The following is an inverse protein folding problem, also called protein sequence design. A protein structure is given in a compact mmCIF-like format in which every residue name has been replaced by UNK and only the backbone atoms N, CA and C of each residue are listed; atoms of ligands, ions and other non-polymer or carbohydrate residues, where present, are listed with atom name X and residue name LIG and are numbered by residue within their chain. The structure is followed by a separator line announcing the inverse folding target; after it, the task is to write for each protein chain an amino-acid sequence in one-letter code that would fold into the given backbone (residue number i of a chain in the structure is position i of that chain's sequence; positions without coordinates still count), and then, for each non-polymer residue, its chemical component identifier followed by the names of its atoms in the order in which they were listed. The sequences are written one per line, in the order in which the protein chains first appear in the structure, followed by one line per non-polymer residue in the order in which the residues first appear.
data_IF_575948138118
#
_entry.id   IF_575948138118
#
_cell.length_a   1.000
_cell.length_b   1.000
_cell.length_c   1.000
_cell.angle_alpha   90.00
_cell.angle_beta   90.00
_cell.angle_gamma   90.00
#
_symmetry.space_group_name_H-M   'P 1'
#
loop_
_entity.id
_entity.type
_entity.pdbx_description
1 polymer ?
#
# COMPACT_ATOMS: atom_id res chain seq x y z
N UNK A 1 -13.02 11.16 6.31
CA UNK A 1 -13.63 9.72 5.76
C UNK A 1 -14.73 9.37 6.09
N UNK A 2 -15.53 9.02 5.54
CA UNK A 2 -17.10 8.37 5.86
C UNK A 2 -17.68 7.38 5.16
N UNK A 3 -18.71 6.70 6.34
CA UNK A 3 -19.28 5.25 6.16
C UNK A 3 -20.39 5.42 5.48
N UNK A 4 -20.82 4.44 4.27
CA UNK A 4 -22.04 4.45 3.44
C UNK A 4 -22.93 3.03 3.84
N UNK A 5 -23.71 2.82 4.43
CA UNK A 5 -24.58 1.86 4.93
C UNK A 5 -25.45 1.05 3.92
N UNK A 6 -25.55 1.79 3.30
CA UNK A 6 -26.74 1.81 2.11
C UNK A 6 -26.04 1.19 1.14
N UNK A 7 -24.82 1.88 0.62
CA UNK A 7 -23.85 1.48 -0.41
C UNK A 7 -23.14 0.11 -0.19
N UNK A 8 -22.67 -0.35 1.16
CA UNK A 8 -21.80 -1.19 1.67
C UNK A 8 -20.64 -0.73 1.69
N UNK A 9 -20.13 0.40 1.74
CA UNK A 9 -18.74 0.79 1.07
C UNK A 9 -18.30 2.40 2.06
N UNK A 10 -17.03 2.24 2.51
CA UNK A 10 -16.25 3.60 2.82
C UNK A 10 -15.87 4.59 2.05
N UNK A 11 -16.26 5.51 2.08
CA UNK A 11 -15.60 7.06 1.11
C UNK A 11 -14.43 7.42 1.69
N UNK A 12 -13.08 7.48 1.45
CA UNK A 12 -11.90 8.11 1.80
C UNK A 12 -11.65 9.50 0.97
N UNK A 13 -11.69 10.43 1.78
CA UNK A 13 -10.93 11.66 1.29
C UNK A 13 -9.72 11.77 1.33
N UNK A 14 -8.92 11.66 0.34
CA UNK A 14 -7.54 12.47 0.35
C UNK A 14 -7.22 13.93 -0.34
N UNK A 15 -6.22 14.78 -0.24
CA UNK A 15 -5.84 15.70 -0.87
C UNK A 15 -6.30 15.89 -2.55
N UNK A 16 -5.71 14.69 -3.06
CA UNK A 16 -6.10 14.58 -4.78
C UNK A 16 -7.00 13.69 -4.98
N UNK A 17 -7.61 13.25 -4.36
CA UNK A 17 -8.73 11.87 -5.23
C UNK A 17 -9.71 11.60 -3.90
N UNK A 18 -11.02 10.99 -4.45
CA UNK A 18 -12.18 10.14 -3.63
C UNK A 18 -11.91 8.93 -3.84
N UNK A 19 -12.08 7.99 -2.81
CA UNK A 19 -11.82 6.71 -2.95
C UNK A 19 -12.69 5.92 -2.27
N UNK A 20 -13.13 4.51 -2.92
CA UNK A 20 -14.27 4.05 -2.42
C UNK A 20 -13.38 2.01 -1.78
N UNK A 21 -14.04 1.97 -0.54
CA UNK A 21 -13.80 0.00 -0.68
C UNK A 21 -14.61 -0.23 -0.35
N UNK A 22 -15.24 -1.20 -0.52
CA UNK A 22 -16.42 -1.92 -0.03
C UNK A 22 -16.22 -2.80 1.28
N UNK A 23 -17.14 -2.68 2.40
CA UNK A 23 -17.38 -3.62 3.10
C UNK A 23 -17.00 -5.11 3.22
N UNK A 24 -16.97 -5.30 1.78
CA UNK A 24 -16.74 -6.93 1.57
C UNK A 24 -15.09 -7.28 1.84
N UNK A 25 -14.58 -5.88 1.23
CA UNK A 25 -13.04 -6.06 1.30
C UNK A 25 -12.19 -5.86 2.46
N UNK A 26 -13.04 -5.38 3.55
CA UNK A 26 -12.25 -5.17 5.20
C UNK A 26 -12.41 -6.35 5.57
N UNK A 27 -11.30 -6.45 6.83
CA UNK A 27 -10.97 -8.04 7.10
C UNK A 27 -12.56 -8.02 8.46
N UNK A 28 -12.63 -7.42 9.08
CA UNK A 28 -13.99 -7.06 10.12
C UNK A 28 -14.94 -6.69 9.03
N UNK A 29 -15.28 -7.65 8.50
CA UNK A 29 -16.90 -6.98 7.32
C UNK A 29 -18.32 -6.81 8.36
N UNK A 30 -18.69 -5.78 8.24
CA UNK A 30 -20.07 -5.33 9.07
C UNK A 30 -20.99 -6.30 8.54
N UNK A 31 -22.30 -6.82 9.41
CA UNK A 31 -23.00 -7.32 9.07
C UNK A 31 -24.17 -6.55 8.66
N UNK A 32 -25.31 -7.42 8.51
CA UNK A 32 -26.92 -6.61 8.86
C UNK A 32 -27.44 -6.26 10.43
N UNK A 33 -26.52 -7.31 10.97
CA UNK A 33 -27.25 -7.59 12.29
C UNK A 33 -26.10 -6.45 13.28
N UNK A 34 -24.97 -6.56 12.78
CA UNK A 34 -23.92 -5.87 13.42
C UNK A 34 -22.87 -4.55 12.33
N UNK A 35 -24.10 -3.42 12.34
CA UNK A 35 -23.25 -2.07 11.14
C UNK A 35 -22.56 -1.53 11.72
N UNK A 36 -21.79 -0.90 11.18
CA UNK A 36 -20.80 0.57 11.41
C UNK A 36 -21.57 1.42 12.33
N UNK A 37 -21.02 1.30 13.62
CA UNK A 37 -21.23 2.23 14.42
C UNK A 37 -20.52 3.59 14.58
N UNK A 38 -19.47 3.76 14.48
CA UNK A 38 -18.51 4.82 13.97
C UNK A 38 -17.22 5.03 13.74
N UNK A 39 -16.40 5.46 12.55
CA UNK A 39 -15.07 5.65 11.73
C UNK A 39 -14.40 7.05 12.13
N UNK A 40 -12.84 6.57 12.29
CA UNK A 40 -11.98 7.73 12.83
C UNK A 40 -10.71 7.24 12.12
N UNK A 41 -9.82 8.48 11.60
CA UNK A 41 -8.77 8.35 11.16
C UNK A 41 -7.74 8.22 12.55
N UNK A 42 -6.61 7.05 12.08
CA UNK A 42 -5.70 6.43 13.25
C UNK A 42 -4.66 7.75 13.15
N UNK A 43 -4.91 8.60 14.15
CA UNK A 43 -3.92 9.24 14.09
C UNK A 43 -2.22 9.29 14.55
N UNK A 44 -2.22 7.98 15.54
CA UNK A 44 -1.33 7.20 15.71
C UNK A 44 -0.53 6.61 14.59
N UNK A 45 -1.19 5.63 13.32
CA UNK A 45 -0.77 5.40 12.10
C UNK A 45 -0.42 6.72 11.12
N UNK A 46 0.31 7.90 11.47
CA UNK A 46 0.86 8.63 10.47
C UNK A 46 -0.48 8.94 9.73
N UNK A 47 -1.81 8.51 9.73
CA UNK A 47 -2.90 9.18 8.97
C UNK A 47 -2.96 8.33 8.00
N UNK A 48 -2.18 7.00 8.03
CA UNK A 48 -1.90 6.14 6.64
C UNK A 48 -3.37 5.42 6.90
N UNK A 49 -4.20 5.45 7.73
CA UNK A 49 -5.44 4.19 7.71
C UNK A 49 -6.31 5.01 8.59
N UNK A 50 -7.57 4.46 8.63
CA UNK A 50 -8.54 4.34 9.62
C UNK A 50 -9.17 2.81 10.02
N UNK A 51 -9.78 3.36 11.34
CA UNK A 51 -10.54 2.55 12.70
C UNK A 51 -12.07 2.79 12.05
N UNK A 52 -12.76 1.30 12.61
CA UNK A 52 -14.18 1.43 12.47
C UNK A 52 -14.54 0.98 13.66
N UNK A 53 -15.88 1.04 13.82
CA UNK A 53 -16.32 -0.02 15.24
C UNK A 53 -17.55 -0.32 14.77
N UNK A 54 -18.14 -1.46 14.82
CA UNK A 54 -19.43 -1.93 15.08
C UNK A 54 -19.94 -1.49 15.84
N UNK A 55 -21.62 -2.13 16.13
CA UNK A 55 -22.15 -1.81 17.20
C UNK A 55 -21.92 -2.38 18.25
N UNK A 56 -21.58 -4.24 18.40
CA UNK A 56 -21.21 -4.92 19.16
C UNK A 56 -19.75 -4.59 19.81
N UNK A 57 -19.32 -3.06 19.36
CA UNK A 57 -17.85 -2.61 20.09
C UNK A 57 -16.59 -3.13 19.17
N UNK A 58 -17.03 -4.41 18.59
CA UNK A 58 -16.06 -4.87 17.65
C UNK A 58 -14.73 -3.71 16.55
N UNK A 59 -13.80 -3.83 16.79
CA UNK A 59 -13.04 -2.95 16.00
C UNK A 59 -12.26 -3.37 14.86
N UNK A 60 -12.26 -3.07 13.97
CA UNK A 60 -11.38 -3.03 12.40
C UNK A 60 -10.56 -1.98 12.06
N UNK A 61 -9.64 -2.39 11.24
CA UNK A 61 -8.41 -1.14 11.18
C UNK A 61 -8.68 -1.65 9.28
N UNK A 62 -8.62 -0.02 8.65
CA UNK A 62 -8.40 -0.36 7.32
C UNK A 62 -7.00 0.90 6.93
N UNK A 63 -6.22 -0.19 6.28
CA UNK A 63 -4.86 0.59 5.71
C UNK A 63 -5.45 1.59 4.30
N UNK A 64 -4.46 2.75 3.75
CA UNK A 64 -4.44 3.68 2.79
C UNK A 64 -4.47 2.66 1.61
N UNK A 65 -3.02 1.76 1.50
CA UNK A 65 -2.27 0.71 0.82
C UNK A 65 -3.90 0.07 -0.01
N UNK A 66 -4.67 -0.80 1.12
CA UNK A 66 -5.46 -1.62 0.79
C UNK A 66 -6.79 -0.94 -0.20
N UNK A 67 -7.36 0.42 0.53
CA UNK A 67 -8.11 1.18 -0.50
C UNK A 67 -7.30 1.26 -1.87
N UNK A 68 -5.96 2.07 -2.06
CA UNK A 68 -5.51 2.04 -3.14
C UNK A 68 -5.04 1.28 -4.22
N UNK A 69 -4.58 -0.39 -3.50
CA UNK A 69 -5.13 -1.33 -4.19
C UNK A 69 -6.14 -1.77 -4.90
N UNK A 70 -7.22 -1.89 -4.12
CA UNK A 70 -8.44 -1.80 -4.51
C UNK A 70 -9.02 -1.20 -5.69
N UNK A 71 -8.69 0.28 -5.90
CA UNK A 71 -8.88 1.55 -6.65
C UNK A 71 -8.03 1.43 -7.75
N UNK A 72 -7.32 0.45 -8.01
CA UNK A 72 -5.90 0.57 -8.66
C UNK A 72 -5.34 1.41 -8.94
N UNK A 73 -5.12 2.42 -7.75
CA UNK A 73 -4.13 3.67 -8.38
C UNK A 73 -2.91 3.55 -8.83
N UNK A 74 -2.72 4.10 -10.03
CA UNK A 74 -1.76 3.57 -10.99
C UNK A 74 -0.17 3.80 -10.09
N UNK A 75 -0.22 5.01 -8.84
CA UNK A 75 1.27 5.91 -8.77
C UNK A 75 1.40 4.55 -7.70
N UNK A 76 0.41 4.19 -6.95
CA UNK A 76 0.46 2.72 -5.54
C UNK A 76 1.31 1.80 -6.63
N UNK A 77 0.36 1.28 -7.60
CA UNK A 77 0.94 -0.05 -7.82
C UNK A 77 2.07 0.21 -8.71
N UNK A 78 2.52 1.25 -8.85
CA UNK A 78 4.09 1.79 -9.62
C UNK A 78 4.92 0.96 -8.50
N UNK A 79 4.56 1.79 -7.46
CA UNK A 79 5.53 2.14 -6.61
C UNK A 79 5.83 0.80 -5.91
N UNK A 80 4.62 0.07 -5.80
CA UNK A 80 4.50 -1.58 -4.84
C UNK A 80 5.37 -2.64 -6.11
N UNK A 81 5.44 -2.09 -7.25
CA UNK A 81 5.71 -3.27 -7.93
C UNK A 81 7.45 -3.05 -8.34
N UNK A 82 7.50 -1.64 -8.12
CA UNK A 82 9.27 -0.97 -8.42
C UNK A 82 9.83 -1.79 -7.06
N UNK A 83 9.30 -1.55 -5.68
CA UNK A 83 9.82 -1.81 -4.53
C UNK A 83 9.68 -3.77 -4.48
N UNK A 84 9.05 -4.62 -5.07
CA UNK A 84 9.14 -6.18 -5.57
C UNK A 84 10.53 -6.41 -5.83
N UNK A 85 10.04 -5.52 -7.36
CA UNK A 85 11.27 -5.80 -7.96
C UNK A 85 13.08 -5.59 -7.52
N UNK A 86 12.79 -4.56 -6.59
CA UNK A 86 14.21 -4.20 -6.26
C UNK A 86 14.46 -5.17 -4.98
N UNK A 87 13.85 -5.71 -4.42
CA UNK A 87 14.02 -6.82 -3.53
C UNK A 87 14.20 -7.83 -4.12
N UNK A 88 13.50 -8.42 -5.42
CA UNK A 88 14.33 -9.46 -5.83
C UNK A 88 15.27 -9.07 -6.60
N UNK A 89 15.79 -8.25 -7.58
CA UNK A 89 16.97 -7.92 -7.56
C UNK A 89 17.77 -7.75 -6.70
N UNK A 90 17.99 -7.21 -5.42
CA UNK A 90 18.83 -7.54 -4.23
C UNK A 90 18.98 -8.81 -3.75
N UNK A 91 18.18 -9.50 -3.68
CA UNK A 91 17.78 -10.90 -3.97
C UNK A 91 19.08 -12.02 -4.73
N UNK A 92 18.65 -11.82 -6.32
CA UNK A 92 19.19 -12.36 -7.16
C UNK A 92 21.11 -12.18 -6.87
N UNK A 93 21.38 -10.53 -7.04
CA UNK A 93 22.76 -10.03 -6.83
C UNK A 93 23.48 -10.80 -5.45
N UNK A 94 22.56 -10.66 -4.21
CA UNK A 94 23.23 -11.42 -3.13
C UNK A 94 23.51 -13.18 -3.74
N UNK A 95 23.02 -14.46 -4.50
CA UNK A 95 22.48 -15.42 -4.60
C UNK A 95 23.55 -15.86 -5.89
N UNK A 96 23.34 -14.83 -6.40
CA UNK A 96 24.95 -14.58 -8.03
C UNK A 96 26.11 -15.07 -7.84
N UNK A 97 26.85 -15.71 -8.43
CA UNK A 97 28.22 -16.25 -8.60
C UNK A 97 29.23 -14.74 -9.08
N UNK A 98 28.39 -13.66 -9.67
CA UNK A 98 29.18 -12.96 -10.27
C UNK A 98 28.93 -11.46 -9.45
N UNK A 99 30.26 -11.15 -10.15
CA UNK A 99 30.66 -9.84 -9.20
C UNK A 99 29.61 -8.44 -9.50
N UNK A 100 29.65 -7.44 -9.09
CA UNK A 100 28.71 -6.63 -9.00
C UNK A 100 29.11 -5.96 -10.42
N UNK A 101 30.44 -5.94 -10.58
CA UNK A 101 30.76 -5.38 -11.74
C UNK A 101 31.23 -6.37 -13.08
N UNK A 102 31.07 -7.68 -13.05
CA UNK A 102 30.59 -8.37 -14.43
C UNK A 102 29.13 -8.62 -14.22
N UNK A 103 27.70 -8.25 -13.15
CA UNK A 103 26.70 -7.90 -13.79
C UNK A 103 26.84 -6.30 -14.34
N UNK A 104 27.37 -5.24 -13.96
CA UNK A 104 27.15 -4.30 -14.69
C UNK A 104 27.44 -4.27 -16.11
N UNK A 105 28.67 -5.09 -16.15
CA UNK A 105 29.11 -5.09 -18.10
C UNK A 105 27.87 -5.73 -18.37
N UNK A 106 27.60 -6.96 -18.01
CA UNK A 106 26.10 -7.61 -18.96
C UNK A 106 25.22 -6.78 -19.29
N UNK A 107 24.92 -6.26 -18.06
CA UNK A 107 23.34 -5.07 -18.34
C UNK A 107 23.89 -4.03 -18.97
N UNK A 108 24.84 -3.58 -19.70
CA UNK A 108 25.71 -2.55 -20.60
C UNK A 108 25.40 -1.38 -19.48
N UNK A 109 25.33 -1.47 -18.06
CA UNK A 109 25.00 -0.43 -17.57
C UNK A 109 26.20 0.16 -16.62
N UNK A 110 25.82 1.32 -16.06
CA UNK A 110 26.71 2.17 -15.04
C UNK A 110 26.61 1.71 -13.48
N UNK A 111 27.33 1.39 -13.01
CA UNK A 111 27.31 1.27 -11.37
C UNK A 111 26.83 1.84 -10.83
N UNK A 112 26.91 3.44 -10.81
CA UNK A 112 25.56 4.44 -10.22
C UNK A 112 24.30 3.77 -10.16
N UNK A 113 23.90 3.45 -11.78
CA UNK A 113 22.61 3.10 -12.05
C UNK A 113 22.33 1.46 -11.39
N UNK A 114 23.15 0.51 -11.19
CA UNK A 114 22.87 -0.95 -10.59
C UNK A 114 22.74 -0.37 -8.86
N UNK A 115 23.52 0.55 -8.59
CA UNK A 115 23.44 0.80 -7.00
C UNK A 115 21.67 1.62 -6.71
N UNK A 116 21.54 1.92 -7.34
CA UNK A 116 19.96 2.64 -7.44
C UNK A 116 19.29 1.95 -7.42
N UNK A 117 18.44 1.26 -8.49
CA UNK A 117 17.70 -0.32 -8.55
C UNK A 117 17.95 -1.01 -7.30
N UNK A 118 19.26 -0.85 -6.55
CA UNK A 118 19.46 -1.68 -5.54
C UNK A 118 18.86 -1.32 -4.06
N UNK A 119 18.60 0.04 -4.32
CA UNK A 119 18.78 1.30 -3.46
C UNK A 119 17.16 1.17 -3.27
N UNK A 120 16.61 1.11 -1.80
CA UNK A 120 15.19 0.65 -1.42
C UNK A 120 15.01 2.66 -1.32
N UNK A 121 15.70 3.55 -0.96
CA UNK A 121 15.80 4.31 0.05
C UNK A 121 15.26 6.04 -1.41
N UNK A 122 15.84 5.42 -2.32
CA UNK A 122 15.79 6.11 -3.25
C UNK A 122 14.59 6.61 -4.09
N UNK A 123 13.52 6.37 -3.33
CA UNK A 123 11.85 6.18 -3.57
C UNK A 123 11.39 7.60 -3.47
N UNK A 124 11.56 8.42 -2.37
CA UNK A 124 10.94 9.75 -2.26
C UNK A 124 11.59 10.50 -3.34
N UNK A 125 11.56 11.60 -4.24
CA UNK A 125 11.92 12.68 -4.26
C UNK A 125 12.12 13.53 -2.97
N UNK A 126 13.51 13.90 -3.09
CA UNK A 126 13.93 14.84 -2.29
C UNK A 126 13.01 16.34 -2.61
#
# INVERSE_FOLDING_TARGET
MKHNNHKKAFEVKTASATYQIPYARVGLQPRTADRIARTFVDTELAREGFIYVLQSGSQGTVHMDQVLEYNQDPSYLRNALLYRLTIEAQKRVKTSTLSKREIVRRLGTSAAQLYRLLDQTNQRKS
#
